data_IF_847920708169
#
_entry.id   IF_847920708169
#
_cell.length_a   1.000
_cell.length_b   1.000
_cell.length_c   1.000
_cell.angle_alpha   90.00
_cell.angle_beta   90.00
_cell.angle_gamma   90.00
#
_symmetry.space_group_name_H-M   'P 1'
#
loop_
_entity.id
_entity.type
_entity.pdbx_description
1 polymer ?
#
# COMPACT_ATOMS: atom_id res chain seq x y z
N UNK A 1 26.66 12.56 -8.47
CA UNK A 1 26.89 12.51 -6.75
C UNK A 1 26.73 13.98 -5.81
N UNK A 2 26.46 15.28 -6.79
CA UNK A 2 26.06 16.43 -6.05
C UNK A 2 25.14 16.64 -5.12
N UNK A 3 24.01 16.11 -6.25
CA UNK A 3 22.87 15.79 -5.31
C UNK A 3 22.55 14.70 -4.39
N UNK A 4 22.89 13.37 -4.06
CA UNK A 4 23.20 12.82 -3.56
C UNK A 4 24.03 13.22 -2.05
N UNK A 5 24.75 14.21 -2.07
CA UNK A 5 25.79 15.01 -1.55
C UNK A 5 24.86 15.70 -0.88
N UNK A 6 23.79 16.84 -1.30
CA UNK A 6 23.06 17.70 -1.21
C UNK A 6 22.10 16.83 0.04
N UNK A 7 21.19 15.62 -0.82
CA UNK A 7 20.44 15.01 -0.15
C UNK A 7 20.83 14.51 1.16
N UNK A 8 21.85 13.91 1.43
CA UNK A 8 22.38 13.36 2.52
C UNK A 8 22.71 14.24 3.74
N UNK A 9 23.15 15.77 3.22
CA UNK A 9 23.20 16.87 4.11
C UNK A 9 21.68 17.55 4.76
N UNK A 10 20.84 17.37 3.45
CA UNK A 10 19.57 17.34 4.23
C UNK A 10 19.20 16.48 5.30
N UNK A 11 18.95 15.25 5.07
CA UNK A 11 18.81 14.23 5.72
C UNK A 11 19.31 13.91 7.39
N UNK A 12 20.50 14.43 7.03
CA UNK A 12 21.53 14.95 8.29
C UNK A 12 21.30 15.58 9.43
N UNK A 13 20.96 17.26 8.65
CA UNK A 13 20.34 17.68 9.77
C UNK A 13 19.18 17.49 10.47
N UNK A 14 18.32 16.81 9.56
CA UNK A 14 16.62 16.48 10.45
C UNK A 14 17.32 15.76 11.08
N UNK A 15 18.05 14.51 10.59
CA UNK A 15 18.07 13.21 11.73
C UNK A 15 19.23 13.72 13.13
N UNK A 16 20.40 14.69 12.61
CA UNK A 16 20.74 15.43 13.93
C UNK A 16 19.70 16.48 14.71
N UNK A 17 18.99 17.13 14.20
CA UNK A 17 18.52 17.71 14.93
C UNK A 17 17.51 17.05 15.48
N UNK A 18 16.42 15.75 15.40
CA UNK A 18 15.80 15.00 15.81
C UNK A 18 16.23 14.13 16.86
N UNK A 19 17.23 13.50 16.51
CA UNK A 19 18.28 12.72 17.76
C UNK A 19 18.84 13.86 18.80
N UNK A 20 19.45 14.58 18.38
CA UNK A 20 19.95 15.91 19.50
C UNK A 20 18.37 16.04 20.52
N UNK A 21 17.57 16.71 19.82
CA UNK A 21 16.17 16.69 20.67
C UNK A 21 15.85 16.06 21.94
N UNK A 22 15.43 14.83 20.59
CA UNK A 22 15.22 13.53 22.00
C UNK A 22 16.14 13.04 22.77
N UNK A 23 17.36 13.07 22.50
CA UNK A 23 18.86 12.28 22.84
C UNK A 23 19.22 13.10 24.16
N UNK A 24 19.47 14.54 23.88
CA UNK A 24 20.65 15.20 24.32
C UNK A 24 19.22 16.55 25.33
N UNK A 25 18.59 17.60 24.42
CA UNK A 25 18.10 18.42 24.96
C UNK A 25 16.88 17.65 26.05
N UNK A 26 16.21 16.86 25.70
CA UNK A 26 15.17 16.58 26.45
C UNK A 26 15.72 15.92 28.12
N UNK A 27 16.65 14.95 27.90
CA UNK A 27 17.22 14.55 29.24
C UNK A 27 17.68 15.42 30.16
N UNK A 28 18.33 16.28 29.52
CA UNK A 28 19.06 17.96 29.92
C UNK A 28 18.07 18.43 30.82
N UNK A 29 16.86 18.78 29.72
CA UNK A 29 15.93 19.31 30.38
C UNK A 29 15.19 18.72 31.89
N UNK A 30 15.10 17.30 31.97
CA UNK A 30 14.48 16.70 33.02
C UNK A 30 15.49 16.32 34.14
N UNK A 31 16.49 16.73 34.47
CA UNK A 31 17.81 16.97 35.47
C UNK A 31 17.83 15.27 35.76
N UNK A 32 17.48 15.55 37.20
CA UNK A 32 17.78 13.95 37.56
C UNK A 32 17.14 12.65 37.45
N UNK A 33 16.14 12.69 36.49
CA UNK A 33 15.51 12.04 36.03
C UNK A 33 15.88 11.53 33.88
N UNK A 34 16.74 12.27 34.01
CA UNK A 34 17.34 11.79 32.48
C UNK A 34 17.26 10.66 32.07
N UNK A 35 17.88 9.31 33.04
CA UNK A 35 17.61 8.02 32.77
C UNK A 35 16.23 7.47 32.22
N UNK A 36 15.16 7.97 32.56
CA UNK A 36 13.74 7.97 32.60
C UNK A 36 13.51 8.42 31.48
N UNK A 37 13.94 9.47 30.68
CA UNK A 37 13.27 10.67 29.84
C UNK A 37 13.87 9.84 28.38
N UNK A 38 15.73 9.29 28.71
CA UNK A 38 15.79 8.89 27.74
C UNK A 38 15.54 7.14 27.48
N UNK A 39 14.79 6.26 28.81
CA UNK A 39 14.20 5.73 28.14
C UNK A 39 12.98 5.73 27.70
N UNK A 40 12.05 6.88 27.87
CA UNK A 40 10.58 6.94 26.94
C UNK A 40 10.56 7.37 25.98
N UNK A 41 12.04 8.20 25.77
CA UNK A 41 12.24 8.54 23.82
C UNK A 41 12.12 7.36 23.27
N UNK A 42 13.13 6.73 23.87
CA UNK A 42 13.68 5.47 22.78
C UNK A 42 12.60 4.20 22.37
N UNK A 43 11.50 4.09 23.45
CA UNK A 43 10.65 3.27 24.10
C UNK A 43 9.49 4.25 22.92
N UNK A 44 9.01 5.17 23.18
CA UNK A 44 8.34 6.05 22.19
C UNK A 44 8.67 6.00 20.48
N UNK A 45 9.89 6.24 20.06
CA UNK A 45 10.73 6.01 19.20
C UNK A 45 10.07 4.75 18.44
N UNK A 46 10.73 3.87 19.38
CA UNK A 46 10.14 2.20 18.87
C UNK A 46 8.21 2.17 18.40
N UNK A 47 7.67 2.51 19.36
CA UNK A 47 6.18 2.70 19.19
C UNK A 47 6.22 3.41 17.87
N UNK A 48 6.21 4.79 18.04
CA UNK A 48 5.95 5.49 16.60
C UNK A 48 6.56 4.81 15.49
N UNK A 49 8.16 4.69 15.37
CA UNK A 49 8.25 3.58 13.52
C UNK A 49 7.44 2.35 13.55
N UNK A 50 7.32 1.84 14.54
CA UNK A 50 6.77 0.52 14.17
C UNK A 50 5.32 0.76 13.45
N UNK A 51 4.44 1.61 14.50
CA UNK A 51 3.23 2.16 14.17
C UNK A 51 3.38 2.45 12.49
N UNK A 52 3.84 3.40 12.24
CA UNK A 52 4.16 4.19 11.09
C UNK A 52 4.33 3.51 9.98
N UNK A 53 5.14 2.42 10.50
CA UNK A 53 5.63 0.75 9.41
C UNK A 53 4.16 0.25 9.03
N UNK A 54 3.73 -0.21 10.02
CA UNK A 54 2.90 -1.19 10.15
C UNK A 54 1.67 -0.80 9.37
N UNK A 55 1.50 0.91 9.78
CA UNK A 55 0.05 1.57 8.35
C UNK A 55 0.57 2.12 6.86
N UNK A 56 1.51 2.21 6.68
CA UNK A 56 2.24 2.12 5.80
C UNK A 56 2.46 0.76 4.79
N UNK A 57 2.50 -0.03 5.77
CA UNK A 57 2.72 -1.58 4.97
C UNK A 57 1.67 -2.45 4.43
N UNK A 58 0.89 -2.03 5.30
CA UNK A 58 -0.67 -2.48 5.02
C UNK A 58 -1.20 -1.84 3.70
N UNK A 59 -1.36 -0.43 3.42
CA UNK A 59 -1.47 0.24 2.73
C UNK A 59 -0.98 -0.14 1.26
N UNK A 60 0.09 -0.76 1.05
CA UNK A 60 0.58 -1.33 -0.08
C UNK A 60 1.27 -3.14 -0.51
N UNK A 61 1.51 -3.21 0.49
CA UNK A 61 2.31 -4.37 -0.05
C UNK A 61 0.98 -5.96 0.18
N UNK A 62 -0.18 -5.48 0.83
CA UNK A 62 -1.26 -7.03 1.03
C UNK A 62 -1.38 -7.59 -0.61
N UNK A 63 -1.74 -8.23 -0.74
CA UNK A 63 -2.61 -9.31 -1.96
C UNK A 63 -3.98 -7.60 -2.03
N UNK A 64 -4.04 -7.69 -3.91
CA UNK A 64 -5.06 -7.29 -3.92
C UNK A 64 -4.47 -5.48 -4.19
N UNK A 65 -3.04 -5.17 -3.28
CA UNK A 65 -2.28 -3.83 -3.96
C UNK A 65 -1.39 -4.31 -5.15
N UNK A 66 -2.05 -4.31 -6.59
CA UNK A 66 -1.25 -4.51 -7.58
C UNK A 66 0.20 -3.35 -8.11
N UNK A 67 1.42 -4.00 -7.85
CA UNK A 67 2.30 -3.83 -8.39
C UNK A 67 2.72 -3.07 -9.96
N UNK A 68 3.59 -2.19 -10.14
CA UNK A 68 3.60 -1.85 -11.45
C UNK A 68 4.92 -1.92 -12.36
N UNK A 69 5.15 -2.29 -13.50
CA UNK A 69 6.33 -1.93 -14.16
C UNK A 69 6.62 -0.63 -14.37
N UNK A 70 8.03 0.12 -14.54
CA UNK A 70 8.90 1.43 -14.74
C UNK A 70 7.97 1.89 -16.04
N UNK A 71 7.79 0.55 -17.06
CA UNK A 71 7.46 1.45 -18.02
C UNK A 71 6.17 1.42 -18.42
N UNK A 72 5.08 1.22 -17.70
CA UNK A 72 4.17 1.83 -17.64
C UNK A 72 3.92 3.17 -16.76
N UNK A 73 4.90 3.66 -16.06
CA UNK A 73 4.98 4.96 -15.03
C UNK A 73 5.65 5.91 -16.08
N UNK A 74 6.49 5.26 -17.21
CA UNK A 74 6.67 6.51 -18.27
C UNK A 74 6.01 6.86 -19.23
N UNK A 75 4.81 6.18 -19.28
CA UNK A 75 4.02 6.34 -20.64
C UNK A 75 2.33 6.29 -20.13
N UNK A 76 2.25 6.58 -18.45
CA UNK A 76 1.16 6.54 -18.24
C UNK A 76 0.12 8.48 -18.83
N UNK A 77 -1.13 8.10 -19.02
CA UNK A 77 -2.19 9.19 -18.94
C UNK A 77 -2.49 9.43 -17.52
N UNK A 78 -3.04 10.84 -17.30
CA UNK A 78 -3.58 10.92 -16.20
C UNK A 78 -4.81 10.51 -15.52
N UNK A 79 -5.65 9.28 -16.87
CA UNK A 79 -6.70 8.65 -16.54
C UNK A 79 -6.05 7.20 -15.52
N UNK A 80 -5.07 7.00 -16.54
CA UNK A 80 -4.02 5.28 -15.76
C UNK A 80 -3.84 5.61 -13.97
N UNK A 81 -3.20 7.16 -14.08
CA UNK A 81 -2.34 7.39 -12.71
C UNK A 81 -3.48 7.26 -11.71
N UNK A 82 -4.68 7.48 -12.02
CA UNK A 82 -6.09 7.25 -10.96
C UNK A 82 -5.89 5.69 -10.59
N UNK A 83 -6.03 4.95 -12.09
CA UNK A 83 -6.38 3.35 -11.58
C UNK A 83 -4.87 3.11 -10.94
N UNK A 84 -3.95 3.54 -11.22
CA UNK A 84 -2.64 2.73 -10.66
C UNK A 84 -2.56 3.47 -9.31
N UNK A 85 -3.00 4.58 -8.96
CA UNK A 85 -3.14 4.36 -7.29
C UNK A 85 -4.37 3.97 -6.91
N UNK A 86 -5.35 4.10 -7.10
CA UNK A 86 -6.66 2.66 -6.48
C UNK A 86 -6.05 1.59 -6.38
N UNK A 87 -5.44 1.10 -7.45
CA UNK A 87 -4.77 -0.45 -7.31
C UNK A 87 -3.30 -1.01 -7.02
N UNK A 88 -2.89 0.07 -6.67
CA UNK A 88 -1.49 -0.25 -6.05
C UNK A 88 -1.69 0.39 -4.53
N UNK A 89 -3.16 0.84 -4.07
CA UNK A 89 -3.42 0.68 -2.77
C UNK A 89 -4.00 0.12 -2.06
N UNK A 90 -4.31 0.12 -0.16
CA UNK A 90 -5.57 -1.21 0.13
C UNK A 90 -5.72 -0.36 0.94
N UNK A 91 -7.23 -0.26 1.86
CA UNK A 91 -7.51 0.26 2.58
C UNK A 91 -7.45 -0.52 4.00
N UNK A 92 -7.76 -0.66 5.23
CA UNK A 92 -8.14 -1.30 6.33
C UNK A 92 -9.22 -1.13 6.84
N UNK A 93 -10.23 -2.41 7.45
CA UNK A 93 -10.96 -1.77 8.54
C UNK A 93 -10.63 -1.21 9.61
N UNK A 94 -11.34 -0.12 9.62
CA UNK A 94 -10.88 0.80 11.02
C UNK A 94 -12.64 1.62 11.54
N UNK A 95 -12.30 0.81 12.55
CA UNK A 95 -13.49 1.91 13.65
C UNK A 95 -12.80 3.40 14.33
N UNK A 96 -13.78 4.02 14.18
CA UNK A 96 -13.41 5.63 14.73
C UNK A 96 -12.35 5.69 14.67
N UNK A 97 -11.73 5.33 16.51
CA UNK A 97 -10.32 4.99 16.94
C UNK A 97 -9.48 4.82 16.28
N UNK A 98 -9.24 3.79 15.61
CA UNK A 98 -8.14 3.10 14.62
C UNK A 98 -8.23 4.33 13.60
N UNK A 99 -9.08 4.58 13.07
CA UNK A 99 -9.24 5.73 12.24
C UNK A 99 -8.37 7.32 12.46
N UNK A 100 -8.23 7.39 13.57
CA UNK A 100 -7.96 8.37 14.46
C UNK A 100 -6.52 7.92 14.64
N UNK A 101 -6.35 6.72 15.66
CA UNK A 101 -4.93 6.71 15.90
C UNK A 101 -3.52 6.59 14.29
N UNK A 102 -4.32 6.05 13.45
CA UNK A 102 -3.81 5.86 12.01
C UNK A 102 -4.03 7.38 11.09
N UNK A 103 -4.52 8.69 11.39
CA UNK A 103 -4.16 9.70 10.89
C UNK A 103 -5.46 9.80 9.49
N UNK A 104 -6.58 8.91 9.83
CA UNK A 104 -6.74 8.24 8.71
C UNK A 104 -6.17 7.43 7.63
N UNK A 105 -5.16 7.00 7.39
CA UNK A 105 -4.56 6.27 6.71
C UNK A 105 -4.92 4.74 6.63
N UNK A 106 -6.26 4.12 7.07
CA UNK A 106 -6.56 3.44 6.87
C UNK A 106 -7.61 3.75 5.70
N UNK A 107 -7.39 4.70 4.99
CA UNK A 107 -7.96 5.08 4.05
C UNK A 107 -7.08 5.83 2.70
N UNK A 108 -6.05 4.88 2.12
CA UNK A 108 -5.17 4.69 1.50
C UNK A 108 -5.16 5.10 -0.49
N UNK A 109 -6.30 4.50 -0.42
CA UNK A 109 -6.86 4.82 -1.60
C UNK A 109 -7.56 6.16 -1.62
N UNK A 110 -8.07 6.20 -0.76
CA UNK A 110 -8.97 7.64 -1.22
C UNK A 110 -7.48 8.73 -1.35
N UNK A 111 -6.66 8.52 0.05
CA UNK A 111 -5.27 9.15 0.26
C UNK A 111 -4.51 9.72 -1.18
N UNK A 112 -4.76 8.47 -1.87
CA UNK A 112 -3.58 8.58 -3.18
C UNK A 112 -4.27 8.97 -4.42
N UNK A 113 -5.69 8.68 -4.54
CA UNK A 113 -6.52 9.65 -5.10
C UNK A 113 -6.65 10.80 -5.10
N UNK A 114 -6.99 11.40 -4.09
CA UNK A 114 -6.81 12.88 -3.58
C UNK A 114 -5.56 13.11 -2.21
N UNK A 115 -5.06 13.55 -2.66
CA UNK A 115 -3.47 13.79 -1.81
C UNK A 115 -4.00 14.88 -1.46
N UNK A 116 -4.04 16.18 -1.69
CA UNK A 116 -4.57 17.09 -1.49
C UNK A 116 -5.92 17.51 -0.05
N UNK A 117 -6.79 16.16 -0.11
CA UNK A 117 -8.14 16.38 0.39
C UNK A 117 -7.81 16.14 2.05
N UNK A 118 -8.38 16.69 3.02
CA UNK A 118 -8.07 16.66 4.23
C UNK A 118 -8.32 15.15 4.74
N UNK A 119 -7.08 14.61 5.30
CA UNK A 119 -7.92 13.04 6.12
C UNK A 119 -8.61 12.20 6.73
N UNK A 120 -9.57 13.81 7.24
CA UNK A 120 -10.73 13.64 7.76
C UNK A 120 -12.11 13.16 7.22
N UNK A 121 -11.81 13.62 5.96
CA UNK A 121 -12.86 13.53 4.54
C UNK A 121 -12.77 12.33 4.03
N UNK A 122 -11.30 11.48 3.99
CA UNK A 122 -11.61 10.17 3.18
C UNK A 122 -12.65 9.22 3.46
N UNK A 123 -13.20 9.25 4.78
CA UNK A 123 -14.54 8.25 5.20
C UNK A 123 -15.86 8.37 4.13
N UNK A 124 -15.69 9.60 4.01
CA UNK A 124 -16.63 10.01 3.49
C UNK A 124 -16.98 9.80 2.06
N UNK A 125 -15.36 10.10 1.35
CA UNK A 125 -15.54 10.26 -0.27
C UNK A 125 -15.11 8.43 -0.69
N UNK A 126 -14.55 7.73 0.26
CA UNK A 126 -14.38 6.01 0.20
C UNK A 126 -15.89 5.47 -0.36
N UNK A 127 -17.39 6.31 0.34
CA UNK A 127 -17.85 5.50 -0.08
C UNK A 127 -18.32 5.74 -1.85
N UNK A 128 -18.07 7.08 -2.07
CA UNK A 128 -18.68 7.56 -3.65
C UNK A 128 -17.66 6.77 -4.49
N UNK A 129 -16.15 6.62 -3.96
CA UNK A 129 -14.95 5.90 -4.59
C UNK A 129 -15.49 4.39 -4.73
N UNK A 130 -15.61 3.55 -3.78
CA UNK A 130 -16.13 2.16 -3.65
C UNK A 130 -17.56 1.77 -4.31
N UNK A 131 -18.48 2.95 -4.48
CA UNK A 131 -19.58 3.14 -5.52
C UNK A 131 -18.94 3.34 -7.57
N UNK A 132 -18.51 3.56 -7.13
CA UNK A 132 -17.53 3.89 -9.14
C UNK A 132 -16.93 2.09 -9.05
N UNK A 133 -15.77 2.06 -7.66
CA UNK A 133 -15.47 0.74 -8.47
C UNK A 133 -16.28 -0.54 -8.73
N UNK A 134 -17.53 -0.48 -7.91
CA UNK A 134 -18.40 -1.36 -7.99
C UNK A 134 -19.46 -1.08 -9.21
N UNK A 135 -19.48 -0.18 -10.10
CA UNK A 135 -20.01 0.24 -11.42
C UNK A 135 -18.92 0.14 -12.37
N UNK A 136 -17.66 0.49 -12.47
CA UNK A 136 -16.94 0.12 -13.13
C UNK A 136 -16.23 -1.57 -13.35
N UNK A 137 -16.54 -2.46 -12.68
CA UNK A 137 -16.26 -3.74 -12.03
C UNK A 137 -14.84 -3.46 -11.34
N UNK A 138 -14.07 -3.19 -10.64
CA UNK A 138 -12.76 -2.74 -10.29
C UNK A 138 -12.53 -2.76 -9.04
N UNK A 139 -11.66 -3.55 -8.59
CA UNK A 139 -11.42 -4.10 -7.43
C UNK A 139 -11.22 -2.94 -6.36
N UNK A 140 -11.77 -3.19 -4.81
CA UNK A 140 -11.13 -1.78 -4.02
C UNK A 140 -10.88 -2.64 -2.85
N UNK A 141 -9.33 -2.92 -2.86
CA UNK A 141 -8.78 -3.73 -2.01
C UNK A 141 -8.54 -3.47 -0.10
N UNK A 142 -9.28 -3.92 0.51
CA UNK A 142 -9.73 -3.44 1.79
C UNK A 142 -9.85 -4.89 2.73
N UNK A 143 -8.98 -4.89 3.80
CA UNK A 143 -8.71 -6.17 4.56
C UNK A 143 -8.53 -5.69 6.14
N UNK A 144 -8.78 -6.53 7.01
CA UNK A 144 -8.38 -6.36 8.31
C UNK A 144 -6.74 -6.16 8.46
N UNK A 145 -6.23 -4.95 9.31
CA UNK A 145 -5.01 -4.49 9.48
C UNK A 145 -4.15 -5.93 10.22
N UNK A 146 -4.71 -7.15 10.65
CA UNK A 146 -3.79 -7.83 11.08
C UNK A 146 -3.75 -8.96 10.06
N UNK A 147 -4.33 -9.42 9.28
CA UNK A 147 -4.10 -9.99 7.71
C UNK A 147 -3.21 -9.57 6.88
N UNK A 148 -3.66 -7.98 6.25
CA UNK A 148 -2.50 -7.15 5.89
C UNK A 148 -1.52 -7.38 6.00
N UNK A 149 -1.16 -6.94 7.61
CA UNK A 149 0.34 -6.82 7.96
C UNK A 149 0.88 -8.12 8.07
N UNK A 150 0.34 -9.45 8.30
CA UNK A 150 1.13 -10.96 7.97
C UNK A 150 1.10 -11.11 6.65
N UNK A 151 0.28 -11.08 5.38
CA UNK A 151 0.48 -10.69 4.31
C UNK A 151 2.04 -10.44 3.86
N UNK A 152 1.94 -9.02 4.23
CA UNK A 152 3.11 -8.06 4.16
C UNK A 152 4.79 -8.84 4.80
N UNK A 153 4.63 -9.81 5.67
CA UNK A 153 5.81 -10.34 6.24
C UNK A 153 5.84 -11.12 5.87
N UNK A 154 4.91 -12.03 5.23
CA UNK A 154 5.09 -13.60 5.06
C UNK A 154 5.83 -13.16 3.73
N UNK A 155 5.66 -12.44 2.43
CA UNK A 155 5.91 -11.86 1.56
C UNK A 155 7.71 -11.52 1.68
N UNK A 156 7.61 -10.63 3.07
CA UNK A 156 9.32 -10.12 3.02
C UNK A 156 9.82 -11.49 3.31
N UNK A 157 9.46 -12.68 4.38
CA UNK A 157 10.01 -13.54 4.54
C UNK A 157 10.37 -14.72 3.46
N UNK A 158 9.26 -15.01 2.59
CA UNK A 158 9.60 -15.94 1.27
C UNK A 158 10.02 -15.21 0.41
N UNK A 159 10.11 -13.63 0.39
CA UNK A 159 11.58 -13.12 -0.89
C UNK A 159 12.52 -13.11 0.22
N UNK A 160 12.98 -13.57 1.26
CA UNK A 160 13.91 -13.33 1.86
C UNK A 160 15.02 -14.73 1.58
N UNK A 161 14.01 -15.65 0.90
CA UNK A 161 14.87 -17.05 0.54
C UNK A 161 15.41 -17.03 -1.17
N UNK A 162 16.48 -17.81 -1.26
CA UNK A 162 17.03 -17.96 -2.57
C UNK A 162 15.79 -18.27 -3.82
N UNK A 163 15.43 -17.69 -4.78
CA UNK A 163 14.49 -17.78 -5.73
C UNK A 163 14.74 -19.24 -6.31
N UNK A 164 15.53 -20.07 -6.16
CA UNK A 164 15.46 -21.48 -6.42
C UNK A 164 14.49 -22.20 -5.75
N UNK A 165 13.94 -21.66 -4.83
CA UNK A 165 13.20 -22.44 -3.98
C UNK A 165 11.62 -21.77 -3.98
N UNK A 166 11.44 -20.77 -4.77
CA UNK A 166 10.14 -20.05 -5.24
C UNK A 166 9.62 -20.82 -6.14
N UNK A 167 8.07 -21.14 -6.28
CA UNK A 167 7.63 -21.73 -7.30
C UNK A 167 6.44 -20.64 -8.29
N UNK A 168 6.48 -19.84 -8.10
CA UNK A 168 5.59 -19.00 -8.79
C UNK A 168 7.03 -17.28 -9.50
N UNK A 169 6.49 -16.98 -10.74
CA UNK A 169 7.75 -15.63 -11.03
C UNK A 169 7.39 -14.72 -10.06
N UNK A 170 7.92 -13.38 -10.36
CA UNK A 170 7.41 -12.02 -9.81
C UNK A 170 6.15 -11.54 -10.62
N UNK A 171 6.08 -11.96 -11.32
CA UNK A 171 5.00 -11.21 -11.81
C UNK A 171 3.25 -12.05 -11.90
N UNK A 172 3.44 -13.37 -11.65
CA UNK A 172 2.51 -14.54 -10.68
C UNK A 172 2.65 -14.91 -9.55
N UNK A 173 3.30 -14.20 -8.81
CA UNK A 173 3.21 -14.45 -7.20
C UNK A 173 2.04 -13.77 -6.50
N UNK A 174 1.43 -14.69 -5.37
CA UNK A 174 0.45 -14.27 -4.60
C UNK A 174 0.30 -12.50 -4.21
N UNK A 175 2.15 -12.80 -3.86
CA UNK A 175 2.81 -12.00 -2.79
C UNK A 175 3.49 -10.72 -3.73
N UNK A 176 3.87 -10.79 -4.68
CA UNK A 176 4.41 -10.30 -5.74
C UNK A 176 4.07 -10.54 -7.05
N UNK A 177 2.60 -9.69 -7.43
CA UNK A 177 2.63 -10.01 -8.89
C UNK A 177 2.36 -8.38 -9.34
N UNK A 178 2.87 -8.42 -10.61
CA UNK A 178 2.82 -7.06 -11.60
C UNK A 178 1.40 -7.16 -12.30
N UNK A 179 0.63 -6.42 -13.53
CA UNK A 179 0.03 -6.12 -14.31
C UNK A 179 0.68 -7.32 -15.22
N UNK A 180 1.55 -7.94 -15.64
CA UNK A 180 2.31 -8.85 -16.31
C UNK A 180 1.35 -10.23 -16.65
N UNK A 181 1.31 -10.12 -14.75
CA UNK A 181 0.05 -11.84 -14.53
C UNK A 181 -0.92 -11.84 -15.88
N UNK A 182 -1.54 -10.55 -16.31
CA UNK A 182 -3.02 -10.33 -17.10
C UNK A 182 -2.32 -10.91 -18.37
N UNK A 183 -0.59 -10.52 -18.89
CA UNK A 183 -0.35 -10.76 -20.34
C UNK A 183 -0.30 -12.60 -20.23
N UNK A 184 -0.01 -12.99 -19.45
CA UNK A 184 0.02 -14.42 -19.89
C UNK A 184 -1.11 -15.62 -19.99
N UNK A 185 -2.86 -14.70 -19.69
CA UNK A 185 -3.65 -15.71 -20.02
C UNK A 185 -4.31 -15.87 -21.02
N UNK A 186 -4.34 -16.67 -22.01
CA UNK A 186 -5.63 -16.44 -23.62
C UNK A 186 -6.79 -16.46 -22.73
N UNK A 187 -7.28 -15.29 -23.92
CA UNK A 187 -9.18 -14.80 -23.39
C UNK A 187 -9.26 -13.46 -22.39
N UNK A 188 -8.32 -13.41 -21.57
CA UNK A 188 -7.95 -11.92 -20.90
C UNK A 188 -8.92 -10.97 -21.21
N UNK A 189 -8.66 -10.34 -22.47
CA UNK A 189 -9.61 -9.28 -23.40
C UNK A 189 -11.07 -9.33 -23.21
N UNK A 190 -11.38 -10.57 -23.44
CA UNK A 190 -12.90 -11.38 -23.70
C UNK A 190 -13.37 -11.27 -22.36
N UNK A 191 -12.74 -11.09 -21.10
CA UNK A 191 -13.18 -11.45 -20.06
C UNK A 191 -14.08 -9.47 -19.59
N UNK A 192 -13.31 -8.49 -20.41
CA UNK A 192 -13.83 -7.24 -20.39
C UNK A 192 -14.99 -7.07 -21.49
N UNK A 193 -16.23 -6.23 -20.58
CA UNK A 193 -17.14 -5.77 -21.66
C UNK A 193 -18.60 -5.67 -20.67
N UNK A 194 -19.84 -5.79 -21.62
CA UNK A 194 -20.81 -5.54 -20.74
C UNK A 194 -21.23 -7.29 -20.89
N UNK A 195 -21.66 -7.90 -19.81
CA UNK A 195 -22.23 -9.18 -19.34
C UNK A 195 -23.73 -9.50 -20.76
N UNK A 196 -23.77 -10.06 -21.41
CA UNK A 196 -25.21 -9.78 -22.62
C UNK A 196 -26.36 -10.24 -21.63
N UNK A 197 -26.03 -11.48 -20.45
CA UNK A 197 -27.46 -11.90 -19.90
C UNK A 197 -27.74 -10.95 -18.90
N UNK A 198 -26.89 -10.12 -17.68
CA UNK A 198 -27.17 -9.55 -16.77
C UNK A 198 -26.99 -8.37 -17.12
N UNK A 199 -26.36 -7.40 -18.40
CA UNK A 199 -26.43 -6.38 -18.37
C UNK A 199 -25.11 -5.45 -17.99
N UNK A 200 -24.54 -6.27 -16.95
CA UNK A 200 -23.49 -5.40 -15.74
C UNK A 200 -22.39 -5.57 -16.83
N UNK A 201 -21.23 -4.80 -16.36
CA UNK A 201 -19.85 -4.52 -16.56
C UNK A 201 -19.38 -5.41 -16.30
N UNK A 202 -18.19 -6.51 -17.13
CA UNK A 202 -17.27 -7.03 -16.68
C UNK A 202 -15.77 -6.08 -17.18
N UNK A 203 -15.31 -5.81 -15.92
CA UNK A 203 -13.86 -5.53 -15.60
C UNK A 203 -12.66 -6.37 -14.84
N UNK A 204 -11.79 -5.55 -14.62
CA UNK A 204 -10.65 -5.90 -13.72
C UNK A 204 -10.99 -7.06 -12.46
N UNK A 205 -11.97 -7.08 -11.81
CA UNK A 205 -12.77 -7.48 -10.43
C UNK A 205 -12.80 -8.78 -11.19
N UNK A 206 -13.87 -8.70 -12.19
CA UNK A 206 -14.32 -10.30 -12.97
C UNK A 206 -13.06 -11.13 -13.57
N UNK A 207 -12.10 -10.29 -14.22
CA UNK A 207 -11.00 -11.12 -15.23
C UNK A 207 -10.27 -11.59 -14.12
N UNK A 208 -10.15 -11.04 -12.43
CA UNK A 208 -8.86 -11.85 -11.49
C UNK A 208 -9.67 -13.07 -11.00
N UNK A 209 -11.27 -12.77 -11.21
CA UNK A 209 -11.81 -14.22 -10.19
C UNK A 209 -11.77 -15.29 -11.14
N UNK A 210 -11.74 -14.54 -12.74
CA UNK A 210 -11.77 -15.89 -13.36
C UNK A 210 -10.37 -16.71 -14.01
N UNK A 211 -9.51 -16.38 -13.81
CA UNK A 211 -8.12 -16.73 -13.50
C UNK A 211 -8.43 -17.19 -12.31
N UNK A 212 -8.45 -17.05 -10.73
CA UNK A 212 -8.39 -17.87 -9.65
C UNK A 212 -9.57 -19.05 -9.13
N UNK A 213 -10.32 -19.18 -10.08
CA UNK A 213 -11.34 -20.23 -10.86
C UNK A 213 -10.91 -21.18 -11.67
N UNK A 214 -9.50 -21.04 -12.60
CA UNK A 214 -9.11 -21.58 -13.46
C UNK A 214 -10.12 -21.48 -14.78
N UNK A 215 -10.86 -20.69 -14.70
CA UNK A 215 -11.73 -20.18 -15.98
C UNK A 215 -10.81 -19.74 -17.66
N UNK A 216 -9.49 -19.53 -17.01
CA UNK A 216 -8.51 -19.31 -18.24
C UNK A 216 -7.38 -20.15 -18.24
N UNK A 217 -7.12 -20.15 -19.59
CA UNK A 217 -5.93 -20.98 -19.42
C UNK A 217 -4.77 -20.29 -19.54
N UNK A 218 -3.37 -20.54 -19.01
CA UNK A 218 -2.23 -19.87 -19.63
C UNK A 218 -1.14 -20.29 -20.64
N UNK A 219 -1.63 -19.14 -21.91
CA UNK A 219 -0.90 -19.15 -22.95
C UNK A 219 0.42 -19.68 -22.95
#
# INVERSE_FOLDING_TARGET
MAEVRKDLRIIGKKVGKQVGKDYLVFPALTGKAWKHTLGANAVANLIRNYWSYMANFCGHFPDGAEKFTREEFDSEAHAEWYLRQMLGSANFHAGPLMAFMSGNLCYQIEHHLFPDLPSNRYAEIGVRVRALCDKYDLPYTTGSLGSQYMQSFWAILKLALPNKLLKASSDDAPETHSELKFRIYDGMRESFGVDPATGRRRGLRTAIREVQNGAMATA
#
